data_IF_418897674152
#
_entry.id   IF_418897674152
#
_cell.length_a   1.000
_cell.length_b   1.000
_cell.length_c   1.000
_cell.angle_alpha   90.00
_cell.angle_beta   90.00
_cell.angle_gamma   90.00
#
_symmetry.space_group_name_H-M   'P 1'
#
loop_
_entity.id
_entity.type
_entity.pdbx_description
1 polymer ?
#
# COMPACT_ATOMS: atom_id res chain seq x y z
N UNK A 1 -19.18 -8.33 20.40
CA UNK A 1 -19.83 -8.25 19.51
C UNK A 1 -19.44 -7.42 18.51
N UNK A 2 -19.05 -7.59 17.22
CA UNK A 2 -18.34 -6.57 16.32
C UNK A 2 -18.94 -6.63 14.91
N UNK A 3 -18.98 -5.69 14.22
CA UNK A 3 -19.60 -6.10 12.65
C UNK A 3 -18.04 -6.80 12.29
N UNK A 4 -18.29 -7.24 10.85
CA UNK A 4 -16.94 -7.58 10.36
C UNK A 4 -15.94 -6.58 9.59
N UNK A 5 -16.23 -5.47 9.02
CA UNK A 5 -16.07 -4.34 8.36
C UNK A 5 -15.49 -4.80 7.16
N UNK A 6 -16.26 -5.78 6.57
CA UNK A 6 -15.54 -6.24 5.02
C UNK A 6 -17.49 -7.02 4.78
N UNK A 7 -17.18 -7.10 3.30
CA UNK A 7 -18.30 -7.45 2.42
C UNK A 7 -18.51 -9.29 2.63
N UNK A 8 -17.95 -10.31 3.37
CA UNK A 8 -17.96 -11.27 2.78
C UNK A 8 -19.31 -12.32 3.55
N UNK A 9 -19.55 -11.25 4.58
CA UNK A 9 -20.86 -12.07 5.57
C UNK A 9 -22.06 -11.91 4.68
N UNK A 10 -22.29 -10.53 4.29
CA UNK A 10 -23.48 -9.81 3.26
C UNK A 10 -23.66 -10.52 2.05
N UNK A 11 -22.11 -10.80 1.55
CA UNK A 11 -22.04 -11.64 -0.01
C UNK A 11 -22.34 -13.03 0.16
N UNK A 12 -21.99 -13.97 1.20
CA UNK A 12 -22.30 -15.07 1.44
C UNK A 12 -23.75 -15.20 2.41
N UNK A 13 -24.42 -14.41 2.55
CA UNK A 13 -25.37 -14.64 2.78
C UNK A 13 -25.84 -15.05 4.55
N UNK A 14 -24.30 -15.03 5.37
CA UNK A 14 -24.24 -15.69 6.62
C UNK A 14 -24.87 -14.67 7.55
N UNK A 15 -25.50 -14.89 8.59
CA UNK A 15 -25.55 -13.82 9.23
C UNK A 15 -24.81 -13.84 10.70
N UNK A 16 -23.84 -14.64 11.21
CA UNK A 16 -23.19 -14.68 12.08
C UNK A 16 -21.76 -15.74 11.70
N UNK A 17 -20.89 -14.72 11.48
CA UNK A 17 -19.44 -15.61 11.64
C UNK A 17 -18.70 -15.61 12.66
N UNK A 18 -18.03 -16.60 13.15
CA UNK A 18 -17.09 -17.10 14.12
C UNK A 18 -15.97 -16.82 13.84
N UNK A 19 -14.99 -15.94 14.19
CA UNK A 19 -14.28 -15.76 13.91
C UNK A 19 -12.59 -16.81 14.47
N UNK A 20 -11.71 -17.33 13.66
CA UNK A 20 -10.99 -18.03 13.94
C UNK A 20 -9.50 -17.14 14.29
N UNK A 21 -9.07 -16.71 13.86
CA UNK A 21 -7.61 -15.75 13.82
C UNK A 21 -8.22 -14.59 13.28
N UNK A 22 -7.08 -13.58 13.85
CA UNK A 22 -6.75 -12.02 13.58
C UNK A 22 -5.84 -11.84 12.72
N UNK A 23 -5.53 -11.25 11.52
CA UNK A 23 -4.40 -11.10 10.62
C UNK A 23 -3.75 -10.14 11.21
N UNK A 24 -2.17 -10.57 11.22
CA UNK A 24 -1.25 -9.96 11.55
C UNK A 24 -0.40 -8.66 10.62
N UNK A 25 -0.51 -7.43 11.09
CA UNK A 25 -0.36 -6.24 10.17
C UNK A 25 1.24 -5.58 11.01
N UNK A 26 1.62 -5.34 9.24
CA UNK A 26 3.34 -4.67 8.64
C UNK A 26 2.59 -3.02 8.39
N UNK A 27 3.29 -2.34 9.01
CA UNK A 27 3.48 -0.20 8.49
C UNK A 27 4.68 -0.56 8.28
N UNK A 28 4.99 0.46 6.80
CA UNK A 28 5.69 0.11 6.18
C UNK A 28 5.91 1.70 5.92
N UNK A 29 6.63 2.37 6.09
CA UNK A 29 6.93 3.97 5.74
C UNK A 29 8.05 3.48 4.39
N UNK A 30 7.33 3.87 3.36
CA UNK A 30 8.42 3.47 2.10
C UNK A 30 8.74 5.31 1.58
N UNK A 31 9.67 5.81 1.36
CA UNK A 31 10.09 6.82 0.71
C UNK A 31 10.91 6.34 -0.71
N UNK A 32 9.96 7.35 -1.67
CA UNK A 32 10.79 7.02 -3.28
C UNK A 32 11.13 8.09 -3.70
N UNK A 33 12.58 8.53 -4.03
CA UNK A 33 13.41 9.17 -4.25
C UNK A 33 13.40 9.21 -5.67
N UNK A 34 13.31 10.96 -6.32
CA UNK A 34 13.37 10.81 -7.57
C UNK A 34 14.14 12.03 -7.96
N UNK A 35 13.83 12.41 -9.32
CA UNK A 35 15.01 13.69 -9.79
C UNK A 35 14.19 14.34 -10.32
N UNK A 36 14.19 16.21 -10.05
CA UNK A 36 13.12 17.17 -10.67
C UNK A 36 13.60 17.46 -12.01
N UNK A 37 12.42 17.55 -12.77
CA UNK A 37 12.60 17.39 -14.76
C UNK A 37 12.09 18.40 -14.89
N UNK A 38 11.98 18.77 -16.03
CA UNK A 38 10.82 19.55 -16.62
C UNK A 38 10.23 18.73 -17.88
N UNK A 39 8.55 18.89 -17.50
CA UNK A 39 7.87 17.33 -18.08
C UNK A 39 7.85 17.76 -19.61
N UNK A 40 8.32 18.72 -20.08
CA UNK A 40 8.08 18.41 -21.76
C UNK A 40 9.14 18.55 -22.53
N UNK A 41 10.32 18.77 -21.76
CA UNK A 41 11.63 18.91 -22.76
C UNK A 41 12.62 17.54 -21.98
N UNK A 42 12.26 16.48 -21.05
CA UNK A 42 13.16 15.84 -20.38
C UNK A 42 12.50 14.49 -21.18
N UNK A 43 13.48 14.02 -22.13
CA UNK A 43 13.07 12.49 -22.67
C UNK A 43 12.45 11.44 -21.43
N UNK A 44 11.83 10.74 -22.18
CA UNK A 44 11.67 9.51 -20.55
C UNK A 44 12.55 8.49 -20.68
N UNK A 45 13.93 8.79 -21.21
CA UNK A 45 15.12 7.58 -21.07
C UNK A 45 16.19 8.55 -20.02
N UNK A 46 15.51 9.78 -19.75
CA UNK A 46 16.36 10.72 -18.66
C UNK A 46 15.50 10.75 -17.66
N UNK A 47 14.56 10.46 -17.35
CA UNK A 47 13.70 10.56 -16.04
C UNK A 47 14.05 9.29 -14.97
N UNK A 48 13.79 9.93 -13.56
CA UNK A 48 14.11 9.38 -12.58
C UNK A 48 12.54 9.67 -12.05
N UNK A 49 11.37 9.28 -12.62
CA UNK A 49 10.04 9.77 -11.98
C UNK A 49 9.88 8.49 -10.34
N UNK A 50 9.72 9.29 -9.10
CA UNK A 50 10.30 8.59 -8.02
C UNK A 50 8.06 8.22 -7.94
N UNK A 51 6.99 8.42 -8.76
CA UNK A 51 6.03 7.98 -9.00
C UNK A 51 5.40 6.64 -10.02
N UNK A 52 7.19 6.03 -10.79
CA UNK A 52 6.79 5.38 -11.56
C UNK A 52 6.55 4.16 -10.98
N UNK A 53 5.06 3.62 -11.77
CA UNK A 53 4.31 2.79 -11.10
C UNK A 53 5.32 0.99 -11.09
N UNK A 54 5.85 1.16 -11.42
CA UNK A 54 7.35 0.23 -11.42
C UNK A 54 7.82 -0.43 -9.90
N UNK A 55 8.08 0.81 -9.04
CA UNK A 55 8.05 0.33 -7.61
C UNK A 55 7.15 -0.23 -7.01
N UNK A 56 5.89 0.15 -6.72
CA UNK A 56 4.65 -0.48 -6.21
C UNK A 56 4.65 -1.92 -6.59
N UNK A 57 4.86 -1.70 -8.50
CA UNK A 57 4.41 -3.25 -8.53
C UNK A 57 5.71 -4.39 -8.32
N UNK A 58 6.74 -4.03 -8.32
CA UNK A 58 7.88 -5.17 -7.80
C UNK A 58 7.61 -4.91 -6.14
N UNK A 59 6.99 -4.50 -5.53
CA UNK A 59 6.83 -4.97 -3.70
C UNK A 59 5.25 -5.31 -3.48
N UNK A 60 4.53 -5.05 -4.47
CA UNK A 60 3.68 -5.72 -4.65
C UNK A 60 3.62 -7.06 -4.82
N UNK A 61 4.48 -7.71 -6.02
CA UNK A 61 5.40 -8.52 -6.84
C UNK A 61 5.47 -9.51 -5.97
N UNK A 62 6.37 -9.23 -4.91
CA UNK A 62 7.58 -9.88 -3.75
C UNK A 62 6.75 -10.41 -2.46
N UNK A 63 5.85 -9.26 -2.04
CA UNK A 63 5.08 -9.65 -1.41
C UNK A 63 3.38 -10.96 -1.67
N UNK A 64 2.45 -11.01 -2.30
CA UNK A 64 1.53 -11.25 -2.60
C UNK A 64 1.80 -12.80 -3.63
N UNK A 65 2.11 -12.76 -4.25
CA UNK A 65 2.44 -14.19 -4.86
C UNK A 65 2.88 -15.31 -3.88
N UNK A 66 3.42 -14.98 -2.95
CA UNK A 66 4.19 -15.79 -1.72
C UNK A 66 3.30 -16.39 -0.89
N UNK A 67 2.21 -15.75 -0.88
CA UNK A 67 0.78 -15.48 0.35
C UNK A 67 -0.60 -15.29 -0.11
N UNK A 68 -1.43 -15.98 -0.24
CA UNK A 68 -2.77 -16.48 -0.83
C UNK A 68 -3.96 -15.07 -0.04
N UNK A 69 -3.83 -15.19 1.42
CA UNK A 69 -4.16 -14.52 2.34
C UNK A 69 -3.34 -13.16 2.58
N UNK A 70 -2.04 -13.11 2.09
CA UNK A 70 -1.59 -11.84 2.41
C UNK A 70 -2.17 -10.53 1.42
N UNK A 71 -2.33 -9.37 2.09
CA UNK A 71 -3.02 -7.97 1.50
C UNK A 71 -2.10 -6.94 1.37
N UNK A 72 -2.33 -6.02 0.36
CA UNK A 72 -1.19 -4.83 0.50
C UNK A 72 -2.05 -4.39 0.49
N UNK A 73 -1.97 -2.75 0.82
CA UNK A 73 -2.34 -1.61 0.91
C UNK A 73 -1.96 -0.51 0.62
N UNK A 74 -1.60 0.27 -0.13
CA UNK A 74 -0.79 1.74 -0.16
C UNK A 74 -1.88 2.92 0.06
N UNK A 75 -1.38 3.45 0.77
CA UNK A 75 -2.30 4.93 0.67
C UNK A 75 -1.42 5.97 0.78
N UNK A 76 -1.34 7.16 0.01
CA UNK A 76 -0.29 8.41 -0.03
C UNK A 76 -0.64 9.51 0.88
N UNK A 77 -0.05 9.29 2.25
CA UNK A 77 -0.09 10.30 3.34
C UNK A 77 1.00 11.18 2.80
N UNK A 78 0.23 12.59 3.62
CA UNK A 78 1.25 14.12 3.51
C UNK A 78 2.03 13.30 4.41
N UNK A 79 3.99 14.01 4.12
CA UNK A 79 4.74 13.89 5.20
C UNK A 79 4.72 14.36 5.94
N UNK A 80 4.97 13.32 7.24
CA UNK A 80 4.61 13.91 9.26
C UNK A 80 5.64 14.76 9.10
N UNK A 81 5.19 15.89 9.84
CA UNK A 81 5.94 17.66 9.96
C UNK A 81 7.13 16.32 10.89
N UNK A 82 8.23 16.97 10.65
CA UNK A 82 9.63 16.44 11.41
C UNK A 82 9.49 17.48 12.67
N UNK A 83 8.91 16.82 13.71
CA UNK A 83 8.71 17.68 15.19
C UNK A 83 10.57 17.73 15.07
N UNK A 84 10.88 19.30 14.75
CA UNK A 84 12.29 19.72 15.36
C UNK A 84 12.36 19.54 16.92
N UNK A 85 13.67 19.14 17.85
CA UNK A 85 13.72 19.02 18.82
C UNK A 85 14.02 20.65 18.83
N UNK A 86 13.41 21.02 20.50
CA UNK A 86 13.38 22.58 20.69
C UNK A 86 14.85 22.51 21.03
#
# INVERSE_FOLDING_TARGET
>A
MHIEQGPALEKENIPIGVVTEVQGTRWLDVTITGQAAHTGTTELAYRRDPMAADAMHHLFASVVPRDERARLVCNASKPARRLLPK
#
